data_IF_084216652967
#
_entry.id   IF_084216652967
#
_cell.length_a   1.000
_cell.length_b   1.000
_cell.length_c   1.000
_cell.angle_alpha   90.00
_cell.angle_beta   90.00
_cell.angle_gamma   90.00
#
_symmetry.space_group_name_H-M   'P 1'
#
loop_
_entity.id
_entity.type
_entity.pdbx_description
1 polymer ?
#
# COMPACT_ATOMS: atom_id res chain seq x y z
N UNK A 1 10.35 18.82 9.64
CA UNK A 1 9.47 18.94 8.90
C UNK A 1 8.07 17.79 9.27
N UNK A 2 7.21 18.03 8.91
CA UNK A 2 6.21 16.64 9.17
C UNK A 2 6.48 15.65 7.93
N UNK A 3 6.22 14.37 8.62
CA UNK A 3 6.08 13.45 7.71
C UNK A 3 5.28 12.89 7.47
N UNK A 4 4.65 12.90 5.67
CA UNK A 4 3.80 12.04 5.07
C UNK A 4 4.22 11.00 4.46
N UNK A 5 3.75 9.10 4.65
CA UNK A 5 4.71 8.21 4.29
C UNK A 5 3.31 7.09 4.20
N UNK A 6 3.71 6.72 2.88
CA UNK A 6 2.36 5.15 2.51
C UNK A 6 2.83 4.60 1.71
N UNK A 7 2.49 3.38 1.79
CA UNK A 7 2.37 2.37 0.61
C UNK A 7 1.05 1.85 0.07
N UNK A 8 0.87 1.44 -0.63
CA UNK A 8 -0.24 0.72 -1.56
C UNK A 8 -0.34 -0.65 -1.10
N UNK A 9 -1.54 -1.51 -1.13
CA UNK A 9 -2.13 -2.80 -0.19
C UNK A 9 -1.33 -4.05 -1.57
N UNK A 10 -1.30 -3.91 -2.24
CA UNK A 10 -0.81 -4.64 -3.41
C UNK A 10 0.90 -4.48 -4.50
N UNK A 11 1.12 -3.48 -3.78
CA UNK A 11 2.19 -2.45 -4.21
C UNK A 11 3.14 -3.48 -5.58
N UNK A 12 3.49 -4.64 -5.31
CA UNK A 12 4.00 -5.46 -6.08
C UNK A 12 3.58 -6.01 -7.42
N UNK A 13 2.13 -5.78 -7.46
CA UNK A 13 1.20 -6.67 -8.48
C UNK A 13 1.86 -5.64 -9.77
N UNK A 14 2.05 -4.78 -9.73
CA UNK A 14 2.55 -3.76 -11.23
C UNK A 14 3.08 -5.01 -11.88
N UNK A 15 4.25 -5.53 -11.13
CA UNK A 15 5.53 -6.13 -12.05
C UNK A 15 5.02 -7.30 -12.36
N UNK A 16 4.11 -8.11 -11.99
CA UNK A 16 4.14 -9.27 -11.81
C UNK A 16 2.54 -9.55 -12.85
N UNK A 17 1.41 -8.91 -12.23
CA UNK A 17 0.17 -8.99 -13.42
C UNK A 17 0.52 -8.75 -14.60
N UNK A 18 0.70 -7.40 -15.19
CA UNK A 18 0.40 -7.48 -16.37
C UNK A 18 1.59 -8.31 -17.48
N UNK A 19 2.05 -8.99 -16.95
CA UNK A 19 2.89 -9.83 -17.54
C UNK A 19 2.49 -10.67 -17.71
N UNK A 20 1.24 -11.94 -16.98
CA UNK A 20 0.67 -12.99 -16.91
C UNK A 20 1.58 -13.69 -16.90
N UNK A 21 3.07 -14.05 -16.56
CA UNK A 21 4.09 -15.07 -17.20
C UNK A 21 3.73 -15.92 -15.99
N UNK A 22 3.58 -17.48 -16.26
CA UNK A 22 4.18 -18.16 -14.68
C UNK A 22 5.33 -17.94 -14.41
N UNK A 23 5.33 -18.14 -13.64
CA UNK A 23 6.51 -17.85 -12.25
C UNK A 23 6.96 -20.16 -11.95
N UNK A 24 8.12 -20.55 -11.87
CA UNK A 24 8.55 -21.45 -11.28
C UNK A 24 9.22 -21.35 -9.87
N UNK A 25 8.24 -22.27 -9.16
CA UNK A 25 9.13 -22.27 -7.87
C UNK A 25 10.67 -21.82 -7.65
N UNK A 26 11.22 -22.25 -8.30
CA UNK A 26 12.95 -22.12 -8.21
C UNK A 26 13.15 -20.54 -8.59
N UNK A 27 12.47 -20.07 -9.14
CA UNK A 27 12.82 -18.37 -9.57
C UNK A 27 12.17 -17.69 -8.24
N UNK A 28 10.68 -18.02 -7.78
CA UNK A 28 10.41 -17.62 -6.07
C UNK A 28 11.59 -17.87 -5.66
N UNK A 29 12.22 -18.80 -5.06
CA UNK A 29 13.29 -18.94 -3.91
C UNK A 29 14.26 -18.26 -4.53
N UNK A 30 15.09 -17.99 -5.53
CA UNK A 30 16.20 -17.17 -6.25
C UNK A 30 15.50 -15.56 -5.52
N UNK A 31 14.59 -15.12 -6.04
CA UNK A 31 14.57 -14.03 -5.93
C UNK A 31 13.97 -13.69 -4.29
N UNK A 32 13.37 -14.55 -3.32
CA UNK A 32 13.67 -14.74 -1.58
C UNK A 32 15.21 -14.96 -1.60
N UNK A 33 15.81 -15.13 -1.94
CA UNK A 33 17.49 -15.49 -1.19
C UNK A 33 18.21 -13.77 -1.63
N UNK A 34 17.84 -13.65 -2.59
CA UNK A 34 18.21 -12.06 -2.85
C UNK A 34 17.59 -10.89 -1.99
N UNK A 35 16.59 -11.42 -1.16
CA UNK A 35 16.34 -9.81 -0.54
C UNK A 35 15.98 -9.83 1.09
N UNK A 36 15.80 -12.03 1.70
CA UNK A 36 15.82 -11.86 2.70
C UNK A 36 17.02 -12.76 3.22
N UNK A 37 17.23 -12.43 4.49
CA UNK A 37 18.06 -13.23 5.87
C UNK A 37 17.77 -14.63 5.21
N UNK A 38 16.41 -15.15 5.65
CA UNK A 38 16.32 -16.06 6.02
C UNK A 38 14.89 -17.07 4.94
N UNK A 39 14.69 -17.25 3.57
CA UNK A 39 14.31 -16.91 2.51
C UNK A 39 13.44 -18.26 2.44
N UNK A 40 14.19 -19.67 3.20
CA UNK A 40 13.20 -20.84 3.32
C UNK A 40 11.89 -20.79 4.47
N UNK A 41 12.39 -19.82 5.54
CA UNK A 41 11.12 -20.08 6.60
C UNK A 41 10.28 -18.98 5.74
N UNK A 42 10.85 -18.27 5.74
CA UNK A 42 9.60 -16.69 4.69
C UNK A 42 8.85 -16.82 3.99
N UNK A 43 9.59 -18.40 2.87
CA UNK A 43 8.14 -18.86 2.15
C UNK A 43 7.39 -19.72 2.54
N UNK A 44 8.33 -20.63 3.52
CA UNK A 44 7.52 -21.32 4.34
C UNK A 44 5.96 -20.67 4.82
N UNK A 45 6.31 -19.63 5.52
CA UNK A 45 5.26 -18.50 6.20
C UNK A 45 4.26 -18.40 4.99
N UNK A 46 4.79 -17.40 3.87
CA UNK A 46 3.92 -17.54 2.70
C UNK A 46 2.48 -18.49 2.45
N UNK A 47 3.47 -19.51 2.17
CA UNK A 47 2.76 -20.92 1.89
C UNK A 47 1.35 -21.15 2.73
N UNK A 48 1.89 -21.26 4.11
CA UNK A 48 1.37 -21.61 5.28
C UNK A 48 0.21 -20.61 5.03
N UNK A 49 0.28 -19.42 4.95
CA UNK A 49 -0.71 -18.13 5.07
C UNK A 49 -1.77 -18.60 3.31
N UNK A 50 -1.15 -19.09 2.59
CA UNK A 50 -2.26 -18.87 1.59
C UNK A 50 -1.34 -20.36 0.85
N UNK A 51 -1.78 -21.30 0.54
CA UNK A 51 -1.50 -23.22 0.20
C UNK A 51 -1.74 -22.96 -1.07
N UNK A 52 -3.54 -21.88 -1.70
CA UNK A 52 -2.93 -22.46 -3.30
C UNK A 52 -2.45 -21.31 -3.80
N UNK A 53 -1.90 -20.45 -3.18
CA UNK A 53 -1.21 -19.50 -3.70
C UNK A 53 0.09 -19.87 -5.23
N UNK A 54 -0.39 -19.01 -6.28
CA UNK A 54 0.77 -19.44 -6.97
C UNK A 54 1.83 -18.63 -7.16
N UNK A 55 3.25 -19.36 -7.42
CA UNK A 55 4.44 -18.41 -6.92
C UNK A 55 4.19 -16.96 -7.19
N UNK A 56 3.86 -16.55 -8.44
CA UNK A 56 3.94 -15.55 -8.90
C UNK A 56 3.08 -14.24 -7.81
N UNK A 57 1.87 -14.94 -7.19
CA UNK A 57 1.63 -13.90 -6.09
C UNK A 57 2.13 -14.44 -4.83
N UNK A 58 2.84 -14.99 -4.38
CA UNK A 58 4.01 -14.81 -3.46
C UNK A 58 5.27 -14.50 -3.51
N UNK A 59 5.80 -13.91 -4.78
CA UNK A 59 6.42 -13.00 -5.28
C UNK A 59 5.87 -11.66 -5.42
N UNK A 60 5.06 -11.46 -5.72
CA UNK A 60 4.51 -10.12 -5.14
C UNK A 60 4.07 -9.83 -4.15
N UNK A 61 3.35 -10.59 -2.62
CA UNK A 61 3.28 -10.22 -1.63
C UNK A 61 4.94 -10.05 -1.00
N UNK A 62 6.18 -11.01 -1.53
CA UNK A 62 7.27 -10.97 -0.74
C UNK A 62 7.82 -9.63 -1.23
N UNK A 63 7.72 -9.18 -2.28
CA UNK A 63 8.17 -7.82 -3.10
C UNK A 63 7.35 -6.52 -2.64
N UNK A 64 5.88 -6.58 -1.77
CA UNK A 64 5.55 -6.08 -1.01
C UNK A 64 5.56 -5.45 0.06
N UNK A 65 5.88 -6.39 0.74
CA UNK A 65 6.43 -6.81 2.07
C UNK A 65 7.76 -5.47 2.00
N UNK A 66 8.68 -5.60 1.29
CA UNK A 66 9.77 -4.81 1.31
C UNK A 66 9.66 -3.34 0.86
N UNK A 67 8.33 -3.42 0.09
CA UNK A 67 8.26 -1.44 0.04
C UNK A 67 7.28 -0.99 1.56
N UNK A 68 6.45 -1.78 2.27
CA UNK A 68 5.82 -1.59 3.68
C UNK A 68 6.88 -1.44 4.68
N UNK A 69 8.02 -2.84 4.81
CA UNK A 69 8.69 -3.07 5.63
C UNK A 69 9.71 -1.36 5.68
N UNK A 70 10.13 -1.11 4.67
CA UNK A 70 10.79 0.22 4.39
C UNK A 70 10.18 1.36 4.97
N UNK A 71 9.16 1.90 4.67
CA UNK A 71 8.17 2.74 4.75
C UNK A 71 7.85 2.79 6.69
N UNK A 72 8.30 1.69 6.68
CA UNK A 72 7.40 1.49 8.12
C UNK A 72 8.92 1.58 9.17
N UNK A 73 9.95 1.36 8.71
CA UNK A 73 11.16 1.32 9.24
C UNK A 73 11.50 3.30 9.28
N UNK A 74 11.36 4.39 7.70
CA UNK A 74 11.62 5.54 7.83
C UNK A 74 10.40 6.17 8.83
N UNK A 75 9.02 5.31 9.03
CA UNK A 75 8.17 6.50 10.00
C UNK A 75 8.45 6.09 11.28
N UNK A 76 8.38 4.37 11.69
CA UNK A 76 9.57 4.71 12.93
C UNK A 76 10.72 5.71 13.36
N UNK A 77 12.05 5.71 12.36
CA UNK A 77 12.78 6.23 12.53
C UNK A 77 12.62 8.27 12.96
N UNK A 78 11.87 8.53 12.12
CA UNK A 78 11.21 10.02 11.58
C UNK A 78 10.84 10.43 13.31
N UNK A 79 9.69 9.58 13.93
CA UNK A 79 8.92 10.02 14.86
C UNK A 79 9.70 9.23 16.26
N UNK A 80 11.07 8.81 15.88
CA UNK A 80 11.59 8.81 17.51
C UNK A 80 12.62 9.81 17.63
N UNK A 81 13.03 10.40 16.43
CA UNK A 81 13.76 11.69 16.12
C UNK A 81 13.77 13.13 17.12
N UNK A 82 14.55 13.07 17.72
CA UNK A 82 15.12 13.86 18.84
C UNK A 82 14.16 15.19 18.78
N UNK A 83 13.90 15.76 17.42
CA UNK A 83 12.79 16.86 17.41
C UNK A 83 11.38 16.80 18.00
N UNK A 84 11.21 16.86 18.79
CA UNK A 84 10.07 16.54 19.39
C UNK A 84 8.60 17.32 19.07
N UNK A 85 8.81 17.89 18.11
CA UNK A 85 8.22 19.01 17.21
C UNK A 85 7.54 18.77 15.57
N UNK A 86 8.31 17.66 14.69
CA UNK A 86 7.21 17.07 14.16
C UNK A 86 6.62 16.16 14.46
N UNK A 87 5.76 15.64 13.37
CA UNK A 87 4.49 14.67 12.83
C UNK A 87 4.80 13.83 11.93
N UNK A 88 4.69 12.40 11.83
CA UNK A 88 4.65 11.39 11.70
C UNK A 88 3.31 10.79 11.26
N UNK A 89 2.55 10.76 9.96
CA UNK A 89 1.42 10.33 9.41
C UNK A 89 1.87 9.46 8.38
N UNK A 90 1.28 7.70 8.52
CA UNK A 90 1.15 7.05 7.74
C UNK A 90 -0.06 6.53 7.08
N UNK A 91 0.25 5.85 5.55
CA UNK A 91 -1.09 5.53 5.18
C UNK A 91 -1.05 4.15 4.44
N UNK A 92 -1.85 3.74 4.46
CA UNK A 92 -2.07 2.23 2.97
C UNK A 92 -3.17 2.87 2.20
N UNK A 93 -2.93 2.55 1.25
CA UNK A 93 -3.97 2.61 -0.14
C UNK A 93 -4.17 1.87 -0.53
N UNK A 94 -5.43 1.45 -0.16
CA UNK A 94 -6.36 0.23 -0.30
C UNK A 94 -7.48 -0.06 -1.51
N UNK A 95 -7.70 1.01 -2.13
CA UNK A 95 -8.47 1.00 -3.30
C UNK A 95 -8.06 -0.25 -4.40
N UNK A 96 -9.07 -0.97 -5.19
CA UNK A 96 -8.38 -2.30 -5.92
C UNK A 96 -8.96 -1.81 -7.27
N UNK A 97 -7.57 -1.67 -8.18
CA UNK A 97 -8.20 -1.06 -9.36
C UNK A 97 -8.87 -2.59 -9.91
N UNK A 98 -9.96 -2.08 -10.72
CA UNK A 98 -10.35 -3.36 -11.42
C UNK A 98 -9.69 -3.63 -12.81
N UNK A 99 -8.95 -3.34 -13.55
CA UNK A 99 -7.76 -3.60 -14.33
C UNK A 99 -7.30 -5.19 -14.32
N UNK A 100 -7.47 -5.81 -15.31
CA UNK A 100 -7.06 -6.89 -15.34
C UNK A 100 -8.07 -8.61 -14.52
N UNK A 101 -9.10 -8.06 -14.64
CA UNK A 101 -10.04 -8.54 -13.87
C UNK A 101 -10.08 -8.28 -12.50
N UNK A 102 -9.66 -7.41 -12.09
CA UNK A 102 -9.12 -6.75 -10.81
C UNK A 102 -7.96 -7.11 -9.72
N UNK A 103 -6.67 -8.46 -11.13
CA UNK A 103 -6.08 -8.91 -10.36
C UNK A 103 -4.94 -7.73 -10.25
N UNK A 104 -4.86 -7.20 -10.37
CA UNK A 104 -3.71 -5.38 -10.85
C UNK A 104 -3.79 -4.59 -9.36
N UNK A 105 -5.11 -5.28 -8.80
CA UNK A 105 -5.42 -4.52 -7.12
C UNK A 105 -5.25 -2.98 -6.80
N UNK A 106 -4.86 -2.92 -5.24
CA UNK A 106 -4.04 -1.62 -5.46
C UNK A 106 -2.66 -2.01 -5.54
N UNK A 107 -2.11 -1.67 -6.28
CA UNK A 107 -1.01 -1.71 -7.17
C UNK A 107 -0.11 -0.62 -7.29
N UNK A 108 1.30 -0.44 -7.25
CA UNK A 108 2.06 0.89 -7.53
C UNK A 108 1.65 1.76 -8.28
N UNK A 109 1.69 2.94 -8.07
CA UNK A 109 1.11 3.78 -8.77
C UNK A 109 -0.52 4.16 -9.25
N UNK A 110 -1.19 3.47 -8.22
CA UNK A 110 -2.88 3.14 -8.48
C UNK A 110 -3.32 4.38 -7.98
N UNK A 111 -3.02 4.78 -6.30
CA UNK A 111 -2.48 5.71 -5.70
C UNK A 111 -2.54 7.56 -6.29
N UNK A 112 -1.78 7.09 -7.39
CA UNK A 112 -1.08 8.65 -7.84
C UNK A 112 -2.38 9.50 -8.31
N UNK A 113 -3.19 8.97 -9.53
CA UNK A 113 -4.56 9.36 -9.69
C UNK A 113 -5.58 10.08 -8.87
N UNK A 114 -5.63 9.95 -8.02
CA UNK A 114 -6.21 10.25 -6.58
C UNK A 114 -6.13 11.29 -5.90
N UNK A 115 -4.32 11.27 -5.63
CA UNK A 115 -3.34 12.26 -5.16
C UNK A 115 -3.64 13.52 -5.78
N UNK A 116 -3.14 13.06 -7.27
CA UNK A 116 -3.41 14.43 -7.97
C UNK A 116 -4.62 14.90 -8.70
N UNK A 117 -5.86 14.48 -8.38
CA UNK A 117 -6.93 14.83 -8.94
C UNK A 117 -6.48 14.45 -10.46
N UNK A 118 -6.47 13.18 -10.88
CA UNK A 118 -6.44 12.93 -12.14
C UNK A 118 -7.26 11.92 -12.64
N UNK A 119 -8.06 11.56 -12.06
CA UNK A 119 -9.10 10.10 -11.89
C UNK A 119 -9.69 10.45 -12.96
N UNK A 120 -9.84 11.38 -13.49
CA UNK A 120 -10.86 11.55 -14.75
C UNK A 120 -10.17 11.31 -16.42
N UNK A 121 -9.01 11.32 -16.15
CA UNK A 121 -7.84 11.02 -17.54
C UNK A 121 -8.75 9.82 -17.93
N UNK A 122 -9.19 10.04 -19.51
CA UNK A 122 -9.34 8.95 -20.47
C UNK A 122 -8.15 7.85 -20.27
N UNK A 123 -7.19 8.15 -20.28
CA UNK A 123 -5.18 7.35 -20.74
C UNK A 123 -5.67 6.17 -19.27
N UNK A 124 -5.85 6.71 -18.29
CA UNK A 124 -6.17 5.70 -17.41
C UNK A 124 -7.18 4.31 -17.43
N UNK A 125 -8.16 4.68 -18.11
CA UNK A 125 -9.28 3.38 -18.15
C UNK A 125 -9.17 2.58 -19.29
N UNK A 126 -9.79 1.41 -19.16
CA UNK A 126 -9.44 0.15 -19.71
C UNK A 126 -9.34 -0.96 -19.16
N UNK A 127 -9.57 -2.55 -19.55
CA UNK A 127 -9.56 -3.67 -19.31
C UNK A 127 -8.27 -3.94 -18.71
N UNK A 128 -7.30 -3.09 -19.44
CA UNK A 128 -5.81 -3.58 -18.77
C UNK A 128 -4.68 -2.08 -18.68
N UNK A 129 -5.79 -0.94 -18.80
CA UNK A 129 -5.75 0.29 -18.26
C UNK A 129 -5.06 0.33 -16.06
N UNK A 130 -4.56 1.37 -16.32
CA UNK A 130 -3.69 1.34 -14.71
C UNK A 130 -5.78 1.60 -13.95
N UNK A 131 -6.55 2.11 -14.17
CA UNK A 131 -7.89 2.40 -13.35
C UNK A 131 -8.78 1.50 -13.87
N UNK A 132 -7.97 0.57 -14.74
CA UNK A 132 -9.35 -0.65 -15.04
C UNK A 132 -10.68 -0.30 -15.86
N UNK A 133 -11.26 -1.20 -15.76
CA UNK A 133 -13.12 -0.42 -17.27
C UNK A 133 -13.73 0.34 -16.60
N UNK A 134 -13.97 0.31 -14.76
CA UNK A 134 -14.54 1.23 -13.94
C UNK A 134 -14.23 2.32 -12.89
N UNK A 135 -15.02 3.85 -13.00
CA UNK A 135 -14.51 4.26 -11.81
C UNK A 135 -14.37 4.55 -10.91
N UNK A 136 -13.21 4.82 -9.72
CA UNK A 136 -13.84 4.64 -8.41
C UNK A 136 -14.95 5.59 -8.18
N UNK A 137 -15.29 4.56 -7.17
CA UNK A 137 -16.59 5.63 -6.45
C UNK A 137 -15.87 6.93 -6.20
N UNK A 138 -17.25 8.03 -6.21
CA UNK A 138 -17.01 9.09 -5.91
C UNK A 138 -16.59 10.10 -4.37
N UNK A 139 -16.20 10.69 -4.14
CA UNK A 139 -14.91 11.24 -3.36
C UNK A 139 -14.02 9.80 -2.69
N UNK A 140 -13.49 8.86 -3.42
CA UNK A 140 -12.06 8.62 -2.80
C UNK A 140 -10.71 9.10 -3.34
N UNK A 141 -11.24 9.83 -4.34
CA UNK A 141 -9.91 11.07 -4.20
C UNK A 141 -9.95 12.37 -3.00
N UNK A 142 -11.17 12.27 -2.46
CA UNK A 142 -11.10 13.28 -1.41
C UNK A 142 -10.32 13.13 -0.20
N UNK A 143 -9.03 13.33 -0.30
CA UNK A 143 -7.75 13.25 0.72
C UNK A 143 -8.89 14.81 1.86
N UNK A 144 -9.30 14.23 2.96
CA UNK A 144 -9.91 15.40 3.66
C UNK A 144 -9.27 16.91 4.08
N UNK A 145 -9.81 17.83 3.27
CA UNK A 145 -9.01 19.32 3.33
C UNK A 145 -9.39 19.51 4.98
N UNK A 146 -8.17 19.98 5.51
CA UNK A 146 -7.74 20.01 6.66
C UNK A 146 -9.08 20.79 7.75
N UNK A 147 -8.80 20.20 8.25
CA UNK A 147 -9.96 21.16 9.27
C UNK A 147 -9.40 22.09 10.47
N UNK A 148 -9.91 22.99 9.77
CA UNK A 148 -8.85 24.16 10.89
C UNK A 148 -9.03 24.22 11.98
N UNK A 149 -8.46 23.77 13.19
CA UNK A 149 -8.46 24.05 14.17
C UNK A 149 -9.38 24.84 15.30
N UNK A 150 -10.29 24.30 15.35
CA UNK A 150 -10.95 25.55 16.22
C UNK A 150 -10.10 25.62 17.93
N UNK A 151 -10.60 26.95 18.68
CA UNK A 151 -9.65 26.95 19.44
C UNK A 151 -9.69 25.80 20.27
N UNK A 152 -8.57 25.59 20.98
CA UNK A 152 -8.11 24.14 21.75
C UNK A 152 -8.85 24.70 22.90
N UNK A 153 -9.55 23.22 23.43
CA UNK A 153 -9.58 23.38 24.97
C UNK A 153 -9.16 22.79 25.60
N UNK A 154 -8.61 23.94 27.26
CA UNK A 154 -7.53 23.96 28.03
C UNK A 154 -7.70 22.39 28.51
N UNK A 155 -6.93 21.59 28.86
CA UNK A 155 -6.85 20.57 29.36
C UNK A 155 -5.51 19.86 29.50
N UNK A 156 -5.25 18.87 30.85
CA UNK A 156 -3.93 18.88 31.25
C UNK A 156 -2.96 17.67 30.98
N UNK A 157 -1.50 17.47 31.03
CA UNK A 157 -0.36 16.81 30.71
C UNK A 157 -0.85 15.88 31.17
N UNK A 158 -0.57 14.90 29.87
CA UNK A 158 -0.13 13.21 29.94
C UNK A 158 -0.92 12.45 29.52
N UNK A 159 -0.39 12.02 28.15
CA UNK A 159 -0.44 10.94 27.11
C UNK A 159 -0.21 10.78 25.79
N UNK A 160 0.97 10.46 24.97
CA UNK A 160 0.93 10.38 23.99
C UNK A 160 -0.20 9.09 23.32
N UNK A 161 -0.90 9.41 22.58
CA UNK A 161 -1.79 8.35 21.22
C UNK A 161 -1.16 8.31 20.22
N UNK A 162 -1.03 7.42 19.96
CA UNK A 162 -0.64 6.72 18.43
C UNK A 162 -1.95 6.48 17.66
N UNK A 163 -2.37 7.68 16.62
CA UNK A 163 -3.35 6.95 16.42
C UNK A 163 -3.21 6.14 14.50
N UNK A 164 -3.82 4.93 14.79
CA UNK A 164 -3.67 3.95 13.84
C UNK A 164 -5.40 4.42 12.98
N UNK A 165 -4.80 4.79 11.76
CA UNK A 165 -6.64 4.66 11.17
C UNK A 165 -6.38 3.98 9.82
N UNK A 166 -6.73 2.48 10.05
CA UNK A 166 -7.45 1.31 8.52
C UNK A 166 -9.01 2.16 8.23
N UNK A 167 -8.63 2.38 7.06
CA UNK A 167 -10.06 2.34 6.10
C UNK A 167 -10.11 1.53 5.61
N UNK A 168 -11.69 1.08 5.34
CA UNK A 168 -12.20 -0.18 4.62
C UNK A 168 -13.62 0.31 4.34
N UNK A 169 -13.97 0.59 3.08
CA UNK A 169 -15.57 0.96 2.84
C UNK A 169 -16.21 -0.28 3.37
N UNK A 170 -17.47 -0.28 3.94
CA UNK A 170 -18.69 -1.27 3.96
C UNK A 170 -19.28 -1.25 2.85
N UNK A 171 -19.39 -2.84 2.68
CA UNK A 171 -20.50 -3.41 1.87
C UNK A 171 -21.82 -2.99 2.06
N UNK A 172 -22.41 -2.45 0.92
CA UNK A 172 -23.53 -1.98 0.87
C UNK A 172 -24.77 -3.36 0.51
#
# INVERSE_FOLDING_TARGET
MDLLIGTNREEANLYTVPSGAPMAETRLLALAERRLADPREALTAYRTAQPAAHPAELASRLITDTFTRGSRLLAEAHAHARHRRTRTFAYEFAWRSPAFGGALGACHCVELPFVLHLTDLPALYGDTALLGPRRPPPGLDRVHPRRRPGPAPVRPRGATRVERRRFSPRPV
#
